data_IF_138113071335
#
_entry.id   IF_138113071335
#
_cell.length_a   1.000
_cell.length_b   1.000
_cell.length_c   1.000
_cell.angle_alpha   90.00
_cell.angle_beta   90.00
_cell.angle_gamma   90.00
#
_symmetry.space_group_name_H-M   'P 1'
#
loop_
_entity.id
_entity.type
_entity.pdbx_description
1 polymer ?
#
# COMPACT_ATOMS: atom_id res chain seq x y z
N UNK A 1 -22.77 -13.38 -16.73
CA UNK A 1 -21.68 -13.82 -17.08
C UNK A 1 -20.59 -13.55 -16.91
N UNK A 2 -20.21 -12.46 -17.48
CA UNK A 2 -19.05 -11.62 -17.15
C UNK A 2 -18.09 -11.40 -16.23
N UNK A 3 -18.59 -11.05 -15.16
CA UNK A 3 -17.87 -11.07 -13.69
C UNK A 3 -17.68 -13.00 -13.53
N UNK A 4 -18.39 -14.33 -13.84
CA UNK A 4 -17.71 -15.29 -13.48
C UNK A 4 -16.66 -15.92 -14.37
N UNK A 5 -16.59 -14.96 -15.66
CA UNK A 5 -15.14 -15.01 -16.38
C UNK A 5 -14.04 -14.05 -15.72
N UNK A 6 -14.37 -12.70 -15.43
CA UNK A 6 -13.02 -12.09 -15.13
C UNK A 6 -13.10 -12.75 -13.53
N UNK A 7 -13.75 -13.56 -12.83
CA UNK A 7 -13.02 -14.25 -11.72
C UNK A 7 -12.43 -15.43 -11.96
N UNK A 8 -12.36 -16.26 -12.68
CA UNK A 8 -11.94 -17.25 -13.37
C UNK A 8 -10.59 -17.19 -14.46
N UNK A 9 -10.49 -15.72 -15.02
CA UNK A 9 -9.07 -15.34 -15.36
C UNK A 9 -8.33 -15.03 -14.44
N UNK A 10 -8.89 -13.99 -13.47
CA UNK A 10 -8.38 -13.47 -12.60
C UNK A 10 -7.74 -14.46 -11.60
N UNK A 11 -8.27 -15.82 -11.05
CA UNK A 11 -7.60 -17.03 -10.49
C UNK A 11 -6.10 -17.48 -11.67
N UNK A 12 -7.29 -18.21 -12.98
CA UNK A 12 -5.82 -18.59 -13.61
C UNK A 12 -4.76 -17.75 -13.70
N UNK A 13 -4.20 -16.20 -13.73
CA UNK A 13 -3.40 -15.19 -13.80
C UNK A 13 -2.77 -15.77 -12.47
N UNK A 14 -3.75 -15.64 -11.13
CA UNK A 14 -2.57 -15.09 -10.17
C UNK A 14 -1.71 -16.75 -9.94
N UNK A 15 -2.56 -17.88 -10.38
CA UNK A 15 -2.22 -19.48 -10.34
C UNK A 15 -1.03 -19.30 -11.23
N UNK A 16 -0.70 -18.92 -12.59
CA UNK A 16 0.02 -18.64 -13.66
C UNK A 16 1.24 -17.60 -13.13
N UNK A 17 0.83 -16.61 -12.53
CA UNK A 17 2.02 -15.45 -11.78
C UNK A 17 2.92 -16.01 -10.68
N UNK A 18 2.12 -17.26 -9.75
CA UNK A 18 3.08 -18.09 -9.10
C UNK A 18 3.49 -19.23 -9.34
N UNK A 19 3.06 -20.00 -10.48
CA UNK A 19 4.16 -21.22 -11.35
C UNK A 19 5.16 -20.10 -11.63
N UNK A 20 5.06 -19.40 -12.49
CA UNK A 20 6.12 -18.76 -12.45
C UNK A 20 7.26 -18.03 -11.99
N UNK A 21 6.68 -17.62 -10.34
CA UNK A 21 7.94 -17.62 -9.56
C UNK A 21 8.52 -18.86 -9.46
N UNK A 22 7.75 -19.98 -9.41
CA UNK A 22 8.29 -21.37 -9.08
C UNK A 22 9.16 -21.61 -10.10
N UNK A 23 9.28 -21.62 -11.30
CA UNK A 23 10.05 -21.78 -12.64
C UNK A 23 10.91 -20.52 -12.54
N UNK A 24 11.17 -19.75 -12.14
CA UNK A 24 12.48 -18.55 -11.66
C UNK A 24 13.19 -19.65 -11.32
N UNK A 25 14.58 -19.81 -11.62
CA UNK A 25 15.64 -20.47 -11.61
C UNK A 25 16.85 -19.78 -10.23
N UNK A 26 16.72 -20.62 -9.43
CA UNK A 26 18.05 -20.40 -7.75
C UNK A 26 18.82 -19.11 -8.78
N UNK A 27 19.71 -19.32 -9.56
CA UNK A 27 20.72 -18.08 -9.99
C UNK A 27 20.29 -17.05 -10.85
N UNK A 28 18.87 -17.04 -10.90
CA UNK A 28 18.44 -15.40 -10.72
C UNK A 28 18.13 -14.71 -10.19
N UNK A 29 17.72 -15.41 -8.62
CA UNK A 29 17.66 -15.18 -7.44
C UNK A 29 18.32 -14.94 -6.30
N UNK A 30 19.66 -15.17 -6.88
CA UNK A 30 21.02 -14.87 -5.99
C UNK A 30 21.43 -13.43 -6.31
N UNK A 31 20.98 -12.80 -7.43
CA UNK A 31 21.37 -11.59 -7.65
C UNK A 31 21.16 -10.57 -7.24
N UNK A 32 22.32 -10.06 -6.53
CA UNK A 32 21.96 -8.82 -5.06
C UNK A 32 20.92 -7.77 -5.56
N UNK A 33 20.81 -7.20 -7.03
CA UNK A 33 19.20 -6.43 -6.97
C UNK A 33 17.87 -7.27 -6.85
N UNK A 34 17.96 -8.05 -6.91
CA UNK A 34 16.59 -9.40 -7.00
C UNK A 34 16.61 -9.59 -5.54
N UNK A 35 17.35 -9.80 -4.76
CA UNK A 35 16.96 -9.91 -3.44
C UNK A 35 17.30 -8.74 -2.45
N UNK A 36 17.23 -7.81 -3.05
CA UNK A 36 16.82 -5.98 -2.02
C UNK A 36 15.50 -5.81 -2.54
N UNK A 37 15.71 -6.26 -4.05
CA UNK A 37 13.67 -5.73 -4.38
C UNK A 37 12.81 -6.17 -3.57
N UNK A 38 13.12 -7.84 -3.73
CA UNK A 38 12.28 -8.43 -2.87
C UNK A 38 12.13 -8.57 -1.29
N UNK A 39 13.15 -7.73 -0.54
CA UNK A 39 12.64 -7.27 0.66
C UNK A 39 12.11 -6.22 0.62
N UNK A 40 12.40 -5.29 -0.17
CA UNK A 40 11.64 -4.12 -0.27
C UNK A 40 9.87 -4.08 -0.75
N UNK A 41 9.71 -5.06 -1.66
CA UNK A 41 8.27 -5.53 -2.20
C UNK A 41 7.03 -5.56 -1.28
N UNK A 42 7.54 -6.25 0.21
CA UNK A 42 6.21 -6.30 0.88
C UNK A 42 6.04 -4.25 1.78
N UNK A 43 7.01 -3.64 1.65
CA UNK A 43 6.77 -2.48 2.42
C UNK A 43 6.77 -1.26 1.32
N UNK A 44 7.07 -1.68 -0.06
CA UNK A 44 6.32 -0.67 -1.00
C UNK A 44 4.82 -0.97 -1.68
N UNK A 45 4.70 -2.03 -1.39
CA UNK A 45 3.13 -2.92 -1.89
C UNK A 45 2.37 -2.14 -0.86
N UNK A 46 2.58 -2.13 0.69
CA UNK A 46 2.05 -1.71 1.51
C UNK A 46 2.04 -0.41 1.81
N UNK A 47 2.95 0.28 0.89
CA UNK A 47 3.20 1.89 0.97
C UNK A 47 2.02 2.51 -0.55
N UNK A 48 1.75 1.66 -1.56
CA UNK A 48 1.20 2.04 -2.71
C UNK A 48 -0.27 1.59 -2.22
N UNK A 49 -0.73 0.71 -1.65
CA UNK A 49 -1.51 0.67 -1.48
C UNK A 49 -2.48 1.85 -0.18
N UNK A 50 -1.65 1.90 0.81
CA UNK A 50 -1.51 2.85 1.32
C UNK A 50 -2.16 4.59 0.73
N UNK A 51 -1.37 4.69 0.15
CA UNK A 51 -1.45 5.68 -0.61
C UNK A 51 -2.87 5.82 -1.52
N UNK A 52 -3.10 4.23 -2.22
CA UNK A 52 -4.09 4.53 -3.47
C UNK A 52 -5.84 4.36 -2.15
N UNK A 53 -5.72 3.94 -1.12
CA UNK A 53 -6.72 3.93 -0.25
C UNK A 53 -6.94 5.28 0.64
N UNK A 54 -5.81 6.19 0.88
CA UNK A 54 -5.87 7.69 0.84
C UNK A 54 -6.27 8.95 -0.09
N UNK A 55 -6.13 8.04 -0.98
CA UNK A 55 -6.35 9.39 -2.02
C UNK A 55 -7.40 9.01 -3.19
N UNK A 56 -7.38 7.62 -3.31
CA UNK A 56 -8.59 7.26 -4.44
C UNK A 56 -9.64 6.84 -3.91
N UNK A 57 -10.75 7.13 -4.08
CA UNK A 57 -11.95 6.69 -4.11
C UNK A 57 -12.66 6.43 -5.05
N UNK A 58 -13.21 4.88 -5.49
CA UNK A 58 -13.41 4.51 -6.56
C UNK A 58 -12.37 5.06 -7.82
N UNK A 59 -13.27 5.91 -8.86
CA UNK A 59 -12.35 6.38 -9.90
C UNK A 59 -12.06 7.97 -10.13
N UNK A 60 -12.16 8.72 -8.72
CA UNK A 60 -11.79 10.18 -8.56
C UNK A 60 -11.04 10.11 -7.28
N UNK A 61 -10.09 11.30 -7.78
CA UNK A 61 -8.95 11.35 -7.30
C UNK A 61 -9.43 12.33 -5.95
N UNK A 62 -9.81 11.96 -4.98
CA UNK A 62 -10.20 12.80 -3.49
C UNK A 62 -9.13 12.41 -2.51
N UNK A 63 -9.02 14.45 -2.24
CA UNK A 63 -8.03 15.12 -1.42
C UNK A 63 -8.92 15.00 0.04
N UNK A 64 -9.07 13.79 0.62
CA UNK A 64 -10.10 13.11 1.93
C UNK A 64 -9.15 13.72 2.63
N UNK A 65 -9.81 14.14 3.84
CA UNK A 65 -9.08 14.49 5.25
C UNK A 65 -8.12 13.21 5.78
N UNK A 66 -8.32 12.13 5.20
CA UNK A 66 -7.09 10.66 5.66
C UNK A 66 -5.72 11.36 4.93
N UNK A 67 -5.73 12.13 3.62
CA UNK A 67 -4.60 13.06 2.95
C UNK A 67 -4.06 13.67 4.86
N UNK A 68 -4.62 14.18 5.16
CA UNK A 68 -4.10 15.55 5.94
C UNK A 68 -3.76 14.45 7.25
N UNK A 69 -4.42 13.48 7.83
CA UNK A 69 -3.81 12.22 8.57
C UNK A 69 -2.70 11.68 8.54
N UNK A 70 -2.46 11.62 7.58
CA UNK A 70 -1.14 10.75 6.95
C UNK A 70 0.32 11.75 6.90
N UNK A 71 -0.16 12.98 6.46
CA UNK A 71 0.39 14.01 6.53
C UNK A 71 1.18 14.39 8.11
N UNK A 72 0.02 14.50 8.41
CA UNK A 72 0.26 14.53 10.34
C UNK A 72 1.10 13.07 11.22
N UNK A 73 0.77 12.33 10.63
CA UNK A 73 1.42 11.33 10.99
C UNK A 73 3.39 11.00 10.62
N UNK A 74 3.09 11.22 9.19
CA UNK A 74 4.67 11.67 9.02
C UNK A 74 5.46 12.60 9.66
N UNK A 75 5.08 14.08 9.73
CA UNK A 75 5.54 14.73 10.51
C UNK A 75 5.76 14.23 11.95
N UNK A 76 5.08 13.77 12.41
CA UNK A 76 5.23 13.37 13.86
C UNK A 76 6.42 12.14 14.06
N UNK A 77 6.67 11.38 13.30
CA UNK A 77 7.66 10.38 12.85
C UNK A 77 8.68 10.93 12.54
N UNK A 78 8.72 11.87 11.46
CA UNK A 78 10.02 12.69 11.44
C UNK A 78 10.87 13.49 12.87
N UNK A 79 9.68 14.42 13.33
CA UNK A 79 10.13 14.52 14.77
C UNK A 79 10.83 13.36 16.04
N UNK A 80 10.87 11.53 15.21
CA UNK A 80 10.80 10.88 15.96
C UNK A 80 9.88 10.39 16.96
N UNK A 81 8.58 10.57 17.15
CA UNK A 81 7.85 10.52 18.01
C UNK A 81 7.26 8.97 18.43
N UNK A 82 7.10 8.88 20.05
CA UNK A 82 6.57 7.10 19.60
C UNK A 82 5.40 6.99 19.17
N UNK A 83 5.25 5.72 18.49
CA UNK A 83 4.27 5.45 17.81
C UNK A 83 2.89 5.34 17.93
N UNK A 84 2.98 5.31 19.40
CA UNK A 84 1.31 5.97 20.19
C UNK A 84 1.04 7.36 19.81
N UNK A 85 1.82 8.25 19.71
CA UNK A 85 2.00 9.47 19.54
C UNK A 85 1.85 9.58 17.98
N UNK A 86 2.60 9.12 17.34
CA UNK A 86 2.13 9.13 15.63
C UNK A 86 1.27 8.61 15.12
N UNK A 87 0.08 7.68 16.00
CA UNK A 87 -1.10 7.15 15.55
C UNK A 87 -2.05 8.37 15.86
N UNK A 88 -1.90 8.29 17.21
CA UNK A 88 -2.72 9.44 17.88
C UNK A 88 -3.23 11.02 16.80
N UNK A 89 -1.76 11.53 16.72
CA UNK A 89 -1.46 12.95 16.00
C UNK A 89 -2.43 12.56 14.27
N UNK A 90 -2.16 11.37 14.04
CA UNK A 90 -2.95 11.05 12.64
C UNK A 90 -4.82 11.08 12.74
N UNK A 91 -5.13 10.67 13.75
CA UNK A 91 -6.42 10.36 14.37
C UNK A 91 -6.50 11.70 14.37
N UNK A 92 -6.26 12.50 14.79
CA UNK A 92 -6.43 14.04 15.64
C UNK A 92 -6.60 14.82 14.45
N UNK A 93 -5.87 14.97 14.03
CA UNK A 93 -5.91 15.81 12.45
C UNK A 93 -6.70 15.33 11.71
N UNK A 94 -7.25 14.23 11.22
CA UNK A 94 -8.13 13.50 10.63
C UNK A 94 -9.23 13.99 11.01
N UNK A 95 -9.98 13.82 12.03
CA UNK A 95 -10.76 13.89 13.00
C UNK A 95 -11.10 15.42 12.53
N UNK A 96 -10.56 15.93 13.10
CA UNK A 96 -9.92 17.49 12.73
C UNK A 96 -10.38 18.83 11.70
N UNK A 97 -9.76 18.12 10.70
CA UNK A 97 -10.30 18.09 9.35
C UNK A 97 -11.75 17.72 9.12
N UNK A 98 -11.96 16.35 8.97
CA UNK A 98 -13.53 16.17 8.86
C UNK A 98 -14.24 16.78 9.60
N UNK A 99 -14.18 17.24 11.15
CA UNK A 99 -15.19 18.37 11.48
C UNK A 99 -15.18 19.71 10.98
N UNK A 100 -14.29 20.04 10.40
CA UNK A 100 -14.09 21.33 9.74
C UNK A 100 -14.38 21.46 8.44
N UNK A 101 -15.08 20.53 7.63
CA UNK A 101 -15.70 20.56 6.38
C UNK A 101 -16.71 19.03 6.20
#
# INVERSE_FOLDING_TARGET
MSVWIAIGATAIGCYLAKLLGLLVSAGTLERPAVKRLSSLLPVALLAALTAQQTFASGNHLVLDARGAGVAGAALALVLRAPFLVVVGVAVAVTAGVRALG
#
